data_IF_515338545982
#
_entry.id   IF_515338545982
#
_cell.length_a   1.000
_cell.length_b   1.000
_cell.length_c   1.000
_cell.angle_alpha   90.00
_cell.angle_beta   90.00
_cell.angle_gamma   90.00
#
_symmetry.space_group_name_H-M   'P 1'
#
loop_
_entity.id
_entity.type
_entity.pdbx_description
1 polymer ?
#
# COMPACT_ATOMS: atom_id res chain seq x y z
N UNK A 1 17.08 10.30 -10.81
CA UNK A 1 17.13 9.54 -9.11
C UNK A 1 15.83 9.10 -9.07
N UNK A 2 16.09 7.90 -8.59
CA UNK A 2 14.96 6.94 -8.45
C UNK A 2 14.20 6.59 -7.33
N UNK A 3 13.36 7.55 -7.01
CA UNK A 3 12.58 8.07 -6.30
C UNK A 3 11.38 6.70 -6.30
N UNK A 4 10.89 5.39 -4.99
CA UNK A 4 9.97 4.44 -5.39
C UNK A 4 8.91 5.04 -4.26
N UNK A 5 7.86 4.78 -5.24
CA UNK A 5 6.45 4.83 -4.40
C UNK A 5 6.09 3.43 -3.98
N UNK A 6 5.57 3.36 -2.87
CA UNK A 6 5.09 2.37 -2.54
C UNK A 6 3.61 2.85 -1.03
N UNK A 7 2.93 1.38 -1.37
CA UNK A 7 1.40 1.44 -0.40
C UNK A 7 1.55 0.37 0.80
N UNK A 8 1.07 1.01 1.89
CA UNK A 8 0.59 0.19 2.79
C UNK A 8 0.10 -1.45 2.45
N UNK A 9 0.24 -1.96 3.10
CA UNK A 9 -0.27 -3.55 3.09
C UNK A 9 -1.02 -4.27 3.99
N UNK A 10 -1.25 -5.38 4.32
CA UNK A 10 -1.78 -5.81 5.97
C UNK A 10 -0.84 -5.79 6.65
N UNK A 11 -0.48 -5.63 7.92
CA UNK A 11 0.88 -5.81 9.12
C UNK A 11 1.86 -5.35 9.05
N UNK A 12 2.14 -4.10 8.76
CA UNK A 12 2.99 -3.14 8.43
C UNK A 12 3.97 -3.27 7.04
N UNK A 13 3.71 -4.09 6.13
CA UNK A 13 4.60 -4.17 5.15
C UNK A 13 3.97 -3.36 3.97
N UNK A 14 5.19 -2.97 3.38
CA UNK A 14 4.87 -2.09 2.22
C UNK A 14 5.03 -2.85 0.74
N UNK A 15 4.43 -2.28 0.12
CA UNK A 15 4.59 -2.74 -1.89
C UNK A 15 4.99 -1.41 -2.65
N UNK A 16 5.62 -1.62 -3.50
CA UNK A 16 6.09 -0.90 -4.65
C UNK A 16 4.63 -0.86 -5.90
N UNK A 17 4.56 0.13 -6.14
CA UNK A 17 3.26 0.20 -6.96
C UNK A 17 3.46 -0.28 -7.90
N UNK A 18 4.55 -0.63 -8.83
CA UNK A 18 5.04 -1.25 -10.24
C UNK A 18 5.10 -2.35 -10.11
N UNK A 19 6.30 -3.12 -9.24
CA UNK A 19 6.91 -4.16 -9.63
C UNK A 19 6.39 -4.78 -8.11
N UNK A 20 5.67 -4.61 -7.60
CA UNK A 20 5.13 -5.92 -6.17
C UNK A 20 6.03 -6.32 -5.55
N UNK A 21 7.16 -5.33 -5.36
CA UNK A 21 8.42 -5.76 -4.19
C UNK A 21 7.77 -5.07 -2.96
N UNK A 22 7.81 -6.19 -2.07
CA UNK A 22 8.17 -6.50 -0.42
C UNK A 22 8.84 -5.57 0.31
N UNK A 23 8.47 -4.45 0.54
CA UNK A 23 9.82 -3.61 1.45
C UNK A 23 8.91 -2.91 3.37
N UNK A 24 9.78 -2.86 3.98
CA UNK A 24 9.66 -2.50 5.44
C UNK A 24 9.84 -0.99 5.86
N UNK A 25 9.56 -0.22 6.85
CA UNK A 25 9.95 0.84 7.35
C UNK A 25 11.52 0.68 8.23
N UNK A 26 12.30 1.04 8.02
CA UNK A 26 13.08 1.20 8.85
C UNK A 26 12.70 1.36 9.97
N UNK A 27 13.34 0.35 11.79
CA UNK A 27 13.09 1.14 12.74
C UNK A 27 13.35 2.33 13.03
N UNK A 28 14.49 2.79 12.56
CA UNK A 28 15.53 4.22 12.76
C UNK A 28 14.43 5.59 12.29
N UNK A 29 13.89 5.00 11.44
CA UNK A 29 12.64 5.83 10.76
C UNK A 29 11.47 6.61 11.55
N UNK A 30 10.98 7.65 11.85
CA UNK A 30 9.84 8.35 12.39
C UNK A 30 8.58 8.03 11.64
N UNK A 31 8.46 7.34 10.83
CA UNK A 31 7.48 6.43 10.39
C UNK A 31 7.15 5.16 10.24
N UNK A 32 8.15 4.71 11.47
CA UNK A 32 7.88 3.35 11.78
C UNK A 32 6.86 3.13 12.97
N UNK A 33 6.19 4.00 13.53
CA UNK A 33 4.92 3.75 14.67
C UNK A 33 3.58 3.84 13.77
N UNK A 34 3.74 5.52 12.90
CA UNK A 34 2.31 5.67 12.18
C UNK A 34 1.70 5.04 10.80
N UNK A 35 2.72 4.16 10.11
CA UNK A 35 2.97 3.50 9.06
C UNK A 35 1.95 3.97 7.96
N UNK A 36 1.90 5.81 7.42
CA UNK A 36 1.23 6.05 6.29
C UNK A 36 0.69 5.33 5.07
N UNK A 37 -0.24 5.79 4.73
CA UNK A 37 -1.05 4.28 3.65
C UNK A 37 -0.08 4.61 2.52
N UNK A 38 0.60 5.81 2.17
CA UNK A 38 1.68 6.33 0.62
C UNK A 38 2.62 6.98 1.16
N UNK A 39 4.05 6.60 0.92
CA UNK A 39 5.22 7.10 1.17
C UNK A 39 5.81 6.93 -0.23
N UNK A 40 6.48 7.62 -0.06
CA UNK A 40 7.96 7.29 -0.95
C UNK A 40 8.91 7.05 -0.42
N UNK A 41 10.14 6.47 -1.02
CA UNK A 41 11.48 6.58 -0.05
C UNK A 41 12.41 6.64 -1.90
N UNK A 42 13.91 7.32 -0.88
CA UNK A 42 14.93 7.38 -1.72
C UNK A 42 15.82 6.11 -1.88
N UNK A 43 16.12 5.65 -0.88
CA UNK A 43 17.49 4.61 -0.47
C UNK A 43 16.46 3.27 0.23
N UNK A 44 17.21 1.80 -0.39
CA UNK A 44 16.83 0.47 0.26
C UNK A 44 17.96 0.06 0.55
N UNK A 45 17.90 -0.55 2.07
CA UNK A 45 18.54 -1.29 2.42
C UNK A 45 18.85 -2.28 2.84
N UNK A 46 19.76 -3.31 2.44
CA UNK A 46 19.82 -5.32 2.21
C UNK A 46 20.43 -5.10 3.40
N UNK A 47 19.60 -5.56 4.42
CA UNK A 47 20.67 -6.51 6.09
C UNK A 47 20.03 -7.83 5.85
N UNK A 48 18.77 -8.23 6.41
CA UNK A 48 18.35 -9.48 6.73
C UNK A 48 17.15 -9.35 6.21
N UNK A 49 16.63 -8.15 6.43
CA UNK A 49 15.33 -8.02 5.36
C UNK A 49 15.22 -6.53 4.79
N UNK A 50 14.78 -6.05 3.82
CA UNK A 50 14.36 -4.83 2.81
C UNK A 50 13.83 -3.57 3.82
N UNK A 51 14.45 -2.73 4.07
CA UNK A 51 14.42 -2.01 4.63
C UNK A 51 14.83 -0.11 4.03
N UNK A 52 13.58 0.45 3.85
CA UNK A 52 13.66 1.85 3.12
C UNK A 52 14.21 2.87 4.06
N UNK A 53 15.36 3.88 3.89
CA UNK A 53 15.14 4.73 3.77
C UNK A 53 14.71 6.02 3.59
N UNK A 54 15.23 7.40 4.02
CA UNK A 54 14.55 8.63 3.44
C UNK A 54 13.13 8.40 3.06
N UNK A 55 11.97 8.14 4.01
CA UNK A 55 10.75 7.99 3.88
C UNK A 55 9.64 9.44 3.86
N UNK A 56 8.84 9.42 3.13
CA UNK A 56 8.10 10.91 3.39
C UNK A 56 6.65 10.17 2.64
N UNK A 57 5.54 10.55 3.59
CA UNK A 57 3.98 10.36 3.06
C UNK A 57 4.04 11.01 1.97
N UNK A 58 2.90 10.48 1.20
CA UNK A 58 2.27 11.43 0.13
C UNK A 58 0.76 10.85 -0.25
N UNK A 59 0.35 11.90 -0.83
CA UNK A 59 -1.18 11.01 -1.63
C UNK A 59 -0.94 10.63 -2.92
N UNK A 60 -1.85 9.59 -3.12
CA UNK A 60 -1.49 9.08 -4.58
C UNK A 60 -2.21 9.83 -6.01
N UNK A 61 -2.67 10.51 -5.26
CA UNK A 61 -3.11 11.87 -6.77
C UNK A 61 -1.73 12.09 -7.33
N UNK A 62 -0.98 12.73 -6.74
CA UNK A 62 0.38 13.39 -6.82
C UNK A 62 1.28 11.96 -8.11
N UNK A 63 0.83 11.05 -8.25
CA UNK A 63 1.47 10.14 -9.23
C UNK A 63 1.00 10.38 -10.66
N UNK A 64 -0.15 10.43 -10.39
CA UNK A 64 -0.89 11.02 -11.85
C UNK A 64 -0.33 12.38 -12.76
N UNK A 65 -0.45 12.87 -11.62
CA UNK A 65 -0.21 14.35 -12.05
C UNK A 65 1.41 14.36 -12.51
N UNK A 66 2.30 13.83 -11.45
CA UNK A 66 3.79 13.92 -12.30
C UNK A 66 4.15 12.86 -13.07
N UNK A 67 3.95 12.11 -12.64
CA UNK A 67 3.81 10.87 -14.00
C UNK A 67 2.38 10.10 -14.67
N UNK A 68 1.88 10.48 -15.57
CA UNK A 68 0.71 10.48 -16.01
C UNK A 68 1.11 8.98 -17.28
N UNK A 69 2.17 9.11 -17.35
CA UNK A 69 2.08 7.91 -18.64
C UNK A 69 3.32 6.39 -17.99
N UNK A 70 3.82 6.96 -16.43
CA UNK A 70 3.95 5.94 -15.99
C UNK A 70 2.73 4.82 -14.68
N UNK A 71 2.09 5.62 -14.37
CA UNK A 71 0.87 5.28 -13.70
C UNK A 71 -0.46 5.66 -14.28
N UNK A 72 -1.05 4.04 -14.01
CA UNK A 72 -2.99 3.97 -14.35
C UNK A 72 -3.28 4.22 -13.10
N UNK A 73 -4.64 4.89 -13.09
CA UNK A 73 -5.70 5.09 -12.04
C UNK A 73 -6.03 3.92 -11.18
N UNK A 74 -6.17 2.52 -11.96
CA UNK A 74 -6.17 1.21 -11.39
C UNK A 74 -5.37 0.86 -10.78
N UNK A 75 -3.59 0.55 -10.65
CA UNK A 75 -2.53 0.74 -9.87
C UNK A 75 -2.56 0.93 -8.66
N UNK A 76 -3.68 2.79 -8.44
CA UNK A 76 -3.82 3.78 -7.44
C UNK A 76 -5.37 3.24 -6.64
N UNK A 77 -5.73 2.35 -7.47
CA UNK A 77 -7.32 1.76 -6.35
C UNK A 77 -6.37 1.13 -4.92
N UNK A 78 -6.87 1.60 -3.70
CA UNK A 78 -6.87 0.53 -2.86
C UNK A 78 -7.72 -0.33 -2.13
N UNK A 79 -7.24 -1.84 -2.70
CA UNK A 79 -8.02 -2.51 -2.49
C UNK A 79 -8.82 -2.99 -0.90
N UNK A 80 -7.65 -2.10 0.12
CA UNK A 80 -8.09 -2.75 1.88
C UNK A 80 -9.36 -2.09 1.62
N UNK A 81 -10.06 -0.82 1.15
CA UNK A 81 -11.29 -0.24 1.10
C UNK A 81 -12.36 -0.44 0.74
N UNK A 82 -12.31 -1.86 0.19
CA UNK A 82 -13.40 -2.35 -0.12
C UNK A 82 -14.23 -3.00 0.89
N UNK A 83 -15.27 -2.46 1.84
CA UNK A 83 -15.84 -2.93 2.62
C UNK A 83 -16.57 -4.25 1.57
N UNK A 84 -16.53 -5.69 2.67
CA UNK A 84 -17.29 -6.91 2.15
C UNK A 84 -18.71 -6.61 1.79
N UNK A 85 -19.20 -6.98 0.58
CA UNK A 85 -20.59 -6.55 0.76
C UNK A 85 -21.53 -7.87 1.86
N UNK A 86 -22.31 -7.12 2.41
CA UNK A 86 -22.42 -7.79 3.51
C UNK A 86 -23.80 -9.42 3.17
N UNK A 87 -23.09 -10.34 3.06
CA UNK A 87 -23.55 -11.50 2.22
C UNK A 87 -25.15 -11.77 3.43
N UNK A 88 -26.44 -11.13 3.62
CA UNK A 88 -27.28 -11.24 4.09
C UNK A 88 -27.97 -12.61 4.31
N UNK A 89 -27.42 -13.26 5.81
CA UNK A 89 -27.74 -14.55 5.03
C UNK A 89 -29.07 -15.25 5.31
N UNK A 90 -29.62 -16.23 4.61
CA UNK A 90 -30.46 -16.79 4.07
C UNK A 90 -30.85 -17.40 5.68
N UNK A 91 -31.61 -17.12 6.94
CA UNK A 91 -30.99 -17.91 7.85
C UNK A 91 -32.81 -18.97 7.22
N UNK A 92 -33.05 -20.00 7.64
CA UNK A 92 -33.78 -21.00 7.93
C UNK A 92 -35.59 -20.56 7.45
N UNK A 93 -36.10 -20.37 6.64
CA UNK A 93 -37.23 -20.07 6.01
C UNK A 93 -37.45 -21.35 5.06
N UNK A 94 -36.53 -21.65 4.16
CA UNK A 94 -36.45 -22.71 2.97
C UNK A 94 -36.01 -24.22 3.57
N UNK A 95 -37.30 -24.33 4.83
CA UNK A 95 -37.10 -26.02 5.08
C UNK A 95 -38.66 -26.39 5.45
N UNK A 96 -39.51 -25.81 5.32
CA UNK A 96 -40.64 -25.96 5.06
C UNK A 96 -41.78 -25.57 3.91
N UNK A 97 -41.22 -26.25 2.70
CA UNK A 97 -42.22 -26.49 1.85
C UNK A 97 -42.26 -27.90 1.09
#
# INVERSE_FOLDING_TARGET
>A
LLVKFVTLLSAGHYKTVKHKHTVQVHPNSCLFEELPRWVVYYELVFTSKEFMREISQIESSWLLEVAPHYYKGRELEDSTNKKMPKQRGKSAIELQA
#
